data_IF_870641534789
#
_entry.id   IF_870641534789
#
_cell.length_a   1.000
_cell.length_b   1.000
_cell.length_c   1.000
_cell.angle_alpha   90.00
_cell.angle_beta   90.00
_cell.angle_gamma   90.00
#
_symmetry.space_group_name_H-M   'P 1'
#
loop_
_entity.id
_entity.type
_entity.pdbx_description
1 polymer ?
#
# COMPACT_ATOMS: atom_id res chain seq x y z
N UNK A 1 45.14 -46.76 2.91
CA UNK A 1 44.13 -47.69 1.87
C UNK A 1 42.92 -46.84 1.48
N UNK A 2 42.97 -45.37 0.84
CA UNK A 2 42.93 -45.30 -1.18
C UNK A 2 41.85 -44.36 -0.87
N UNK A 3 41.66 -42.80 -1.01
CA UNK A 3 41.73 -42.16 -2.12
C UNK A 3 40.49 -41.26 -2.46
N UNK A 4 40.29 -40.35 -2.40
CA UNK A 4 40.66 -38.98 -2.68
C UNK A 4 39.14 -39.31 -4.66
N UNK A 5 38.68 -37.90 -4.32
CA UNK A 5 38.20 -37.27 -5.42
C UNK A 5 37.06 -36.34 -5.63
N UNK A 6 37.72 -34.81 -5.66
CA UNK A 6 36.80 -34.01 -5.87
C UNK A 6 36.11 -33.82 -7.71
N UNK A 7 35.18 -32.80 -6.83
CA UNK A 7 34.74 -31.85 -8.26
C UNK A 7 34.49 -30.59 -8.11
N UNK A 8 35.23 -29.69 -7.87
CA UNK A 8 35.11 -28.34 -7.99
C UNK A 8 34.35 -27.64 -9.34
N UNK A 9 33.79 -26.30 -8.95
CA UNK A 9 33.00 -25.71 -9.76
C UNK A 9 33.95 -25.00 -10.80
N UNK A 10 34.00 -25.07 -11.84
CA UNK A 10 34.32 -24.50 -13.14
C UNK A 10 33.70 -24.14 -14.06
N UNK A 11 33.56 -22.79 -14.79
CA UNK A 11 32.83 -22.31 -16.08
C UNK A 11 34.36 -21.90 -16.60
N UNK A 12 34.66 -22.45 -17.98
CA UNK A 12 35.72 -22.29 -18.90
C UNK A 12 34.94 -21.46 -19.63
N UNK A 13 35.89 -20.06 -19.99
CA UNK A 13 35.57 -19.17 -21.09
C UNK A 13 37.19 -18.80 -21.45
N UNK A 14 37.14 -19.81 -23.09
CA UNK A 14 38.25 -19.70 -23.91
C UNK A 14 39.06 -17.77 -24.01
N UNK A 15 40.52 -17.87 -23.55
CA UNK A 15 41.31 -16.41 -24.14
C UNK A 15 41.23 -17.36 -25.95
N UNK A 16 40.91 -16.62 -27.00
CA UNK A 16 41.73 -16.13 -27.88
C UNK A 16 42.89 -15.53 -28.63
N UNK A 17 43.96 -15.83 -28.57
CA UNK A 17 44.90 -14.80 -29.22
C UNK A 17 44.97 -14.84 -30.20
N UNK A 18 44.40 -13.64 -30.83
CA UNK A 18 44.99 -13.29 -32.44
C UNK A 18 46.32 -12.29 -32.23
N UNK A 19 47.43 -13.03 -33.32
CA UNK A 19 48.61 -12.62 -33.68
C UNK A 19 47.91 -11.57 -34.65
N UNK A 20 48.81 -9.86 -34.39
CA UNK A 20 47.94 -9.22 -35.61
C UNK A 20 49.78 -9.29 -36.41
N UNK A 21 50.06 -8.91 -37.71
CA UNK A 21 51.21 -9.16 -38.69
C UNK A 21 51.06 -7.34 -39.07
N UNK A 22 51.69 -7.10 -38.83
CA UNK A 22 52.49 -5.60 -39.31
C UNK A 22 52.45 -5.60 -40.66
N UNK A 23 51.46 -4.32 -41.02
CA UNK A 23 51.69 -4.03 -42.59
C UNK A 23 52.20 -2.11 -42.60
N UNK A 24 53.08 -2.23 -42.81
CA UNK A 24 53.31 -0.73 -43.53
C UNK A 24 52.87 -0.35 -44.65
N UNK A 25 52.00 0.98 -44.80
CA UNK A 25 52.31 1.90 -45.80
C UNK A 25 51.16 3.37 -45.27
N UNK A 26 51.63 4.39 -45.55
CA UNK A 26 51.32 5.74 -45.41
C UNK A 26 50.60 6.10 -46.47
N UNK A 27 49.25 7.02 -46.27
CA UNK A 27 49.44 8.34 -46.72
C UNK A 27 47.96 9.19 -46.80
N UNK A 28 47.87 10.16 -46.32
CA UNK A 28 47.11 11.39 -46.74
C UNK A 28 45.94 11.35 -46.06
N UNK A 29 45.06 11.63 -45.59
CA UNK A 29 43.52 12.11 -45.11
C UNK A 29 42.64 12.46 -44.18
N UNK A 30 42.70 13.92 -44.12
CA UNK A 30 41.75 14.45 -42.98
C UNK A 30 41.89 14.46 -41.57
N UNK A 31 42.25 14.81 -40.88
CA UNK A 31 42.13 15.46 -39.49
C UNK A 31 40.44 15.88 -39.22
N UNK A 32 39.63 15.62 -39.21
CA UNK A 32 38.28 15.68 -38.82
C UNK A 32 37.60 14.81 -38.00
N UNK A 33 37.89 13.63 -37.35
CA UNK A 33 37.40 12.94 -36.48
C UNK A 33 38.09 12.82 -35.24
N UNK A 34 38.41 13.39 -33.70
CA UNK A 34 38.88 12.96 -32.81
C UNK A 34 39.11 14.53 -32.08
N UNK A 35 37.70 14.78 -31.53
CA UNK A 35 37.89 14.97 -30.11
C UNK A 35 36.34 15.14 -29.63
N UNK A 36 35.65 14.16 -29.42
CA UNK A 36 34.48 14.17 -28.27
C UNK A 36 35.48 14.31 -27.22
N UNK A 37 35.66 15.38 -26.89
CA UNK A 37 36.52 15.90 -25.38
C UNK A 37 36.94 14.78 -24.76
N UNK A 38 37.77 14.67 -23.46
CA UNK A 38 37.31 13.67 -22.17
C UNK A 38 36.88 14.52 -21.23
N UNK A 39 36.49 15.77 -21.55
CA UNK A 39 35.73 16.30 -20.51
C UNK A 39 33.82 16.19 -21.27
N UNK A 40 34.02 15.69 -22.24
CA UNK A 40 32.81 15.17 -22.73
C UNK A 40 32.54 14.30 -21.84
N UNK A 41 32.98 13.33 -21.57
CA UNK A 41 32.87 12.17 -20.72
C UNK A 41 33.03 11.83 -19.34
N UNK A 42 33.64 13.58 -18.80
CA UNK A 42 33.64 13.38 -17.70
C UNK A 42 32.41 14.30 -17.41
N UNK A 43 31.73 15.30 -17.77
CA UNK A 43 30.35 15.36 -18.11
C UNK A 43 29.32 14.53 -18.50
N UNK A 44 29.47 13.56 -19.30
CA UNK A 44 28.43 12.83 -19.29
C UNK A 44 28.19 11.72 -17.80
N UNK A 45 29.39 11.90 -17.17
CA UNK A 45 29.32 11.33 -15.98
C UNK A 45 28.44 11.58 -14.67
N UNK A 46 29.73 13.34 -14.89
CA UNK A 46 28.76 13.99 -13.90
C UNK A 46 27.53 14.32 -13.77
N UNK A 47 26.44 14.36 -14.76
CA UNK A 47 25.30 14.13 -15.49
C UNK A 47 24.21 13.05 -14.91
N UNK A 48 25.08 12.01 -14.94
CA UNK A 48 24.35 10.78 -14.59
C UNK A 48 24.52 10.70 -12.99
N UNK A 49 25.65 10.94 -12.22
CA UNK A 49 25.30 11.38 -10.79
C UNK A 49 24.39 12.20 -10.47
N UNK A 50 24.23 13.43 -10.93
CA UNK A 50 23.50 14.07 -10.85
C UNK A 50 21.88 13.55 -10.97
N UNK A 51 21.65 12.60 -12.12
CA UNK A 51 20.43 12.26 -12.62
C UNK A 51 20.26 10.93 -10.94
N UNK A 52 20.93 10.17 -10.84
CA UNK A 52 20.81 9.24 -9.87
C UNK A 52 20.56 9.87 -8.69
N UNK A 53 21.34 11.15 -8.11
CA UNK A 53 21.25 12.26 -6.76
C UNK A 53 19.63 12.12 -7.25
N UNK A 54 19.10 13.12 -7.89
CA UNK A 54 17.77 13.41 -7.88
C UNK A 54 16.67 12.32 -8.14
N UNK A 55 16.73 11.10 -8.84
CA UNK A 55 16.08 9.92 -8.78
C UNK A 55 16.10 9.67 -7.33
N UNK A 56 17.06 9.81 -6.45
CA UNK A 56 17.47 9.26 -4.90
C UNK A 56 16.25 10.18 -4.25
N UNK A 57 16.37 11.39 -4.24
CA UNK A 57 15.59 12.66 -3.37
C UNK A 57 14.29 12.33 -3.85
N UNK A 58 13.86 12.23 -5.22
CA UNK A 58 12.23 11.67 -5.53
C UNK A 58 12.30 11.05 -4.46
N UNK A 59 12.48 9.58 -5.31
CA UNK A 59 11.89 8.04 -4.57
C UNK A 59 12.09 8.29 -3.19
N UNK A 60 13.02 8.94 -2.46
CA UNK A 60 12.89 9.29 -0.79
C UNK A 60 12.08 10.19 -0.39
N UNK A 61 11.44 11.26 -1.32
CA UNK A 61 10.67 11.88 -0.64
C UNK A 61 9.20 11.60 -1.33
N UNK A 62 9.25 10.62 -2.36
CA UNK A 62 7.78 9.95 -2.40
C UNK A 62 7.70 8.93 -1.27
N UNK A 63 8.22 8.36 -0.76
CA UNK A 63 8.34 7.25 0.39
C UNK A 63 8.18 7.87 1.47
N UNK A 64 8.74 8.80 1.63
CA UNK A 64 8.29 10.21 2.93
C UNK A 64 6.93 10.39 3.02
N UNK A 65 6.23 10.92 1.90
CA UNK A 65 4.53 10.66 1.91
C UNK A 65 3.76 9.53 2.53
N UNK A 66 4.52 8.52 3.01
CA UNK A 66 4.03 7.34 3.98
C UNK A 66 3.83 7.58 4.97
N UNK A 67 3.30 6.47 6.22
CA UNK A 67 2.59 6.43 7.40
C UNK A 67 4.04 5.17 7.50
N UNK A 68 4.37 5.09 9.11
CA UNK A 68 5.21 4.30 9.50
C UNK A 68 4.47 3.04 9.82
N UNK A 69 5.03 1.16 9.58
CA UNK A 69 3.47 0.42 9.92
C UNK A 69 4.87 -0.46 11.01
N UNK A 70 4.40 -0.68 12.18
CA UNK A 70 4.52 -1.49 12.65
C UNK A 70 3.56 -3.03 13.31
N UNK A 71 4.00 -3.85 13.11
CA UNK A 71 3.19 -4.75 13.10
C UNK A 71 3.37 -5.91 14.26
N UNK A 72 2.65 -6.07 15.24
CA UNK A 72 2.37 -6.54 16.67
C UNK A 72 1.21 -8.25 16.09
N UNK A 73 2.26 -8.85 17.12
CA UNK A 73 1.72 -10.55 17.23
C UNK A 73 1.37 -10.83 18.69
N UNK A 74 0.42 -10.35 19.66
CA UNK A 74 0.14 -10.95 21.09
C UNK A 74 0.07 -12.08 21.07
N UNK A 75 -1.05 -13.07 19.72
CA UNK A 75 -1.03 -14.18 19.88
C UNK A 75 0.02 -15.35 19.57
N UNK A 76 1.26 -14.87 19.15
CA UNK A 76 2.45 -15.31 18.84
C UNK A 76 2.85 -16.96 19.40
N UNK A 77 2.12 -17.30 20.09
CA UNK A 77 2.30 -18.99 20.56
C UNK A 77 1.08 -20.00 20.45
N UNK A 78 -0.05 -19.22 20.35
CA UNK A 78 -0.92 -19.55 19.47
C UNK A 78 -1.33 -20.32 18.18
N UNK A 79 -2.02 -20.82 17.57
CA UNK A 79 -1.97 -21.62 16.00
C UNK A 79 -2.24 -20.77 15.10
N UNK A 80 -3.06 -19.61 15.13
CA UNK A 80 -3.66 -18.60 14.74
C UNK A 80 -2.74 -17.71 14.40
N UNK A 81 -1.57 -17.40 15.77
CA UNK A 81 -0.55 -16.61 16.09
C UNK A 81 0.70 -16.69 15.09
N UNK A 82 0.85 -18.49 14.73
CA UNK A 82 2.14 -18.43 14.18
C UNK A 82 1.32 -19.06 12.49
N UNK A 83 0.29 -19.14 12.45
CA UNK A 83 -0.18 -18.97 11.02
C UNK A 83 0.20 -17.37 10.49
N UNK A 84 -0.15 -16.12 11.04
CA UNK A 84 -0.45 -15.20 11.25
C UNK A 84 1.27 -14.54 10.57
N UNK A 85 2.50 -15.15 11.84
CA UNK A 85 3.73 -15.11 11.28
C UNK A 85 4.36 -15.75 9.92
N UNK A 86 4.15 -16.70 10.13
CA UNK A 86 4.30 -17.10 8.96
C UNK A 86 4.19 -16.87 7.24
N UNK A 87 2.66 -16.24 7.07
CA UNK A 87 2.22 -15.82 5.87
C UNK A 87 2.37 -15.01 5.76
N UNK A 88 2.19 -14.16 6.46
CA UNK A 88 1.95 -11.87 6.70
C UNK A 88 2.80 -11.30 7.20
N UNK A 89 3.92 -11.66 8.26
CA UNK A 89 4.78 -11.02 9.19
C UNK A 89 6.04 -11.62 8.67
N UNK A 90 6.78 -12.98 7.64
CA UNK A 90 7.86 -13.22 8.16
C UNK A 90 8.14 -12.35 6.30
N UNK A 91 6.74 -12.30 5.23
CA UNK A 91 7.26 -12.14 3.92
C UNK A 91 6.89 -10.36 3.62
N UNK A 92 5.78 -10.22 4.59
CA UNK A 92 5.87 -8.56 4.79
C UNK A 92 4.53 -8.73 3.59
N UNK A 93 3.75 -9.60 3.74
CA UNK A 93 2.68 -9.23 3.07
C UNK A 93 1.76 -8.28 3.71
N UNK A 94 1.53 -8.34 4.88
CA UNK A 94 0.18 -7.88 5.71
C UNK A 94 1.58 -5.82 4.99
N UNK A 95 2.13 -5.49 5.57
CA UNK A 95 2.50 -4.31 4.87
C UNK A 95 1.88 -3.94 3.67
N UNK A 96 2.36 -4.69 2.91
CA UNK A 96 1.94 -4.82 1.17
C UNK A 96 0.40 -4.13 1.09
N UNK A 97 -0.19 -5.54 2.28
CA UNK A 97 -1.71 -5.14 1.54
C UNK A 97 -2.14 -3.81 2.61
N UNK A 98 -1.88 -3.29 3.70
CA UNK A 98 -2.15 -2.18 3.94
C UNK A 98 -1.53 -0.93 3.35
N UNK A 99 -0.49 -1.06 2.87
CA UNK A 99 0.23 -0.08 2.09
C UNK A 99 -1.08 -0.12 0.43
N UNK A 100 -1.03 -0.67 -0.44
CA UNK A 100 -1.71 -1.17 -1.00
C UNK A 100 -3.48 -0.75 -0.85
N UNK A 101 -3.89 -1.04 -0.04
CA UNK A 101 -4.99 -0.56 0.25
C UNK A 101 -5.44 1.23 1.08
N UNK A 102 -4.24 1.13 1.70
CA UNK A 102 -3.81 2.67 1.82
C UNK A 102 -4.35 3.35 0.58
N UNK A 103 -3.01 3.14 -0.51
CA UNK A 103 -3.23 3.67 -1.58
C UNK A 103 -4.15 4.08 -2.41
N UNK A 104 -5.20 2.76 -2.09
CA UNK A 104 -6.40 2.46 -3.23
C UNK A 104 -7.46 3.92 -2.35
N UNK A 105 -7.72 3.51 -0.85
CA UNK A 105 -8.37 4.75 -0.06
C UNK A 105 -8.09 5.98 -0.60
N UNK A 106 -7.33 6.00 -0.36
CA UNK A 106 -6.97 7.63 -0.47
C UNK A 106 -7.47 8.06 -2.14
N UNK A 107 -6.84 7.44 -2.69
CA UNK A 107 -7.34 7.94 -4.43
C UNK A 107 -8.63 8.47 -4.31
N UNK A 108 -9.72 7.11 -3.51
CA UNK A 108 -10.95 7.44 -3.65
C UNK A 108 -11.31 8.29 -2.74
N UNK A 109 -10.98 8.85 -1.43
CA UNK A 109 -11.48 9.57 -0.65
C UNK A 109 -10.68 10.81 -0.91
N UNK A 110 -9.54 11.14 -1.39
CA UNK A 110 -9.15 12.40 -1.68
C UNK A 110 -8.60 12.59 -2.80
N UNK A 111 -9.06 12.61 -4.08
CA UNK A 111 -8.74 12.41 -5.47
C UNK A 111 -8.18 14.01 -5.26
N UNK A 112 -8.43 15.26 -4.79
CA UNK A 112 -7.89 16.42 -5.66
C UNK A 112 -6.62 16.88 -4.05
N UNK A 113 -6.01 17.57 -4.26
CA UNK A 113 -5.19 17.89 -3.06
C UNK A 113 -5.62 19.85 -2.81
N UNK A 114 -6.60 19.87 -3.27
CA UNK A 114 -7.25 20.93 -2.73
C UNK A 114 -7.77 20.82 -1.22
N UNK A 115 -7.76 19.87 -0.76
CA UNK A 115 -8.32 19.24 0.90
C UNK A 115 -7.26 18.86 1.52
N UNK A 116 -7.00 19.14 2.14
CA UNK A 116 -5.84 18.36 3.54
C UNK A 116 -6.68 16.48 3.34
N UNK A 117 -5.80 15.66 3.45
CA UNK A 117 -5.95 14.59 3.76
C UNK A 117 -6.22 14.27 5.22
N UNK A 118 -6.62 13.40 5.69
CA UNK A 118 -6.80 12.57 7.19
C UNK A 118 -5.26 12.43 7.42
N UNK A 119 -5.17 13.35 8.41
CA UNK A 119 -3.36 12.65 8.67
C UNK A 119 -3.32 11.47 9.39
N UNK A 120 -1.77 10.57 9.32
CA UNK A 120 -2.03 9.34 9.99
C UNK A 120 -0.38 9.12 9.53
N UNK A 121 -0.04 9.15 10.42
CA UNK A 121 1.90 9.10 10.71
C UNK A 121 2.34 7.75 11.02
N UNK A 122 1.27 6.73 12.10
CA UNK A 122 1.92 5.75 12.07
C UNK A 122 0.84 4.57 12.45
N UNK A 123 0.62 3.55 12.15
CA UNK A 123 -0.24 2.51 11.92
C UNK A 123 0.49 1.05 12.48
N UNK A 124 -0.10 0.64 13.63
CA UNK A 124 0.16 -0.50 14.53
C UNK A 124 -1.06 -1.48 14.08
N UNK A 125 -0.31 -2.40 13.07
CA UNK A 125 -1.27 -3.51 13.06
C UNK A 125 -1.26 -4.55 13.90
N UNK A 126 -2.39 -5.09 14.89
CA UNK A 126 -2.05 -5.85 16.30
C UNK A 126 -2.81 -7.37 16.17
N UNK A 127 -2.71 -8.12 15.86
CA UNK A 127 -2.99 -9.49 16.26
C UNK A 127 -3.26 -9.87 17.33
N UNK A 128 -4.45 -9.41 17.89
CA UNK A 128 -4.71 -9.44 19.16
C UNK A 128 -5.11 -10.79 19.76
N UNK A 129 -4.69 -10.54 21.23
CA UNK A 129 -4.45 -12.45 22.38
C UNK A 129 -5.94 -13.13 22.20
N UNK A 130 -7.10 -12.34 21.94
CA UNK A 130 -8.21 -13.34 22.06
C UNK A 130 -9.18 -12.65 20.69
N UNK A 131 -10.30 -13.20 20.74
CA UNK A 131 -11.12 -13.08 19.38
C UNK A 131 -12.54 -12.18 20.07
N UNK A 132 -12.52 -10.94 18.72
CA UNK A 132 -12.83 -9.82 18.82
C UNK A 132 -14.42 -10.19 18.65
N UNK A 133 -14.97 -8.84 18.73
CA UNK A 133 -16.32 -8.97 17.78
C UNK A 133 -16.55 -9.10 16.39
N UNK A 134 -15.58 -8.11 16.11
CA UNK A 134 -15.24 -7.57 14.75
C UNK A 134 -13.81 -8.01 14.07
N UNK A 135 -13.56 -8.67 12.64
CA UNK A 135 -12.40 -9.27 11.88
C UNK A 135 -11.64 -8.44 12.14
N UNK A 136 -11.99 -7.12 12.10
CA UNK A 136 -11.16 -5.84 12.61
C UNK A 136 -11.86 -4.68 13.11
N UNK A 137 -11.02 -3.97 14.34
CA UNK A 137 -11.24 -3.18 15.23
C UNK A 137 -10.06 -2.08 15.03
N UNK A 138 -10.16 -0.59 14.59
CA UNK A 138 -9.33 0.21 14.50
C UNK A 138 -9.54 1.32 15.79
N UNK A 139 -8.62 1.76 16.32
CA UNK A 139 -8.47 2.39 17.48
C UNK A 139 -7.67 3.78 17.19
N UNK A 140 -8.17 4.83 17.81
CA UNK A 140 -7.17 6.42 16.99
C UNK A 140 -6.60 6.56 18.43
N UNK A 141 -5.17 6.98 18.51
CA UNK A 141 -4.14 7.67 19.26
C UNK A 141 -3.82 8.93 19.30
N UNK A 142 -3.57 9.27 20.01
CA UNK A 142 -3.04 10.75 19.87
C UNK A 142 -1.95 10.63 18.87
N UNK A 143 -1.98 12.06 18.47
CA UNK A 143 -0.17 12.43 17.38
C UNK A 143 -0.57 11.65 16.18
N UNK A 144 -1.92 11.17 15.25
CA UNK A 144 -2.28 10.61 14.42
C UNK A 144 -1.71 9.41 14.04
N UNK A 145 -1.60 8.31 15.04
CA UNK A 145 -1.62 7.14 15.36
C UNK A 145 -2.83 6.25 15.22
N UNK A 146 -2.58 5.22 14.85
CA UNK A 146 -3.45 3.96 15.14
C UNK A 146 -3.41 2.94 14.79
N UNK A 147 -4.12 2.09 15.50
CA UNK A 147 -4.07 0.51 15.83
C UNK A 147 -5.17 0.04 15.36
N UNK A 148 -5.05 -0.98 14.28
CA UNK A 148 -5.61 -2.04 13.86
C UNK A 148 -5.95 -3.52 14.44
N UNK A 149 -6.70 -3.59 15.41
CA UNK A 149 -6.65 -4.64 16.12
C UNK A 149 -7.16 -5.48 15.49
N UNK A 150 -6.85 -6.68 14.71
CA UNK A 150 -7.24 -8.37 13.68
C UNK A 150 -7.66 -9.30 15.18
N UNK A 151 -9.09 -10.05 15.21
CA UNK A 151 -9.49 -11.31 15.37
C UNK A 151 -8.68 -12.37 15.12
N UNK A 152 -8.23 -12.99 16.67
CA UNK A 152 -7.15 -14.61 15.99
C UNK A 152 -8.09 -15.27 14.78
N UNK A 153 -9.98 -15.37 15.41
CA UNK A 153 -10.21 -16.09 14.38
C UNK A 153 -10.27 -15.81 12.84
N UNK A 154 -10.10 -14.42 12.39
CA UNK A 154 -9.63 -14.07 10.84
C UNK A 154 -8.53 -15.55 10.39
N UNK A 155 -7.31 -16.07 11.13
CA UNK A 155 -6.59 -16.97 10.69
C UNK A 155 -7.15 -18.61 10.91
N UNK A 156 -8.77 -18.52 11.48
CA UNK A 156 -9.13 -20.38 11.58
C UNK A 156 -9.79 -20.39 10.31
N UNK A 157 -10.36 -19.22 9.86
CA UNK A 157 -11.41 -19.39 8.75
C UNK A 157 -10.32 -20.05 7.78
N UNK A 158 -11.07 -21.33 6.84
CA UNK A 158 -11.10 -22.01 5.97
C UNK A 158 -10.69 -21.31 4.85
N UNK A 159 -10.63 -20.05 4.30
CA UNK A 159 -10.12 -18.92 3.57
C UNK A 159 -9.30 -18.10 4.51
N UNK A 160 -8.54 -18.16 5.31
CA UNK A 160 -7.88 -17.01 5.81
C UNK A 160 -7.31 -16.48 5.21
N UNK A 161 -6.77 -16.43 4.04
CA UNK A 161 -6.24 -15.73 3.02
C UNK A 161 -7.10 -14.60 2.13
N UNK A 162 -8.80 -14.64 1.80
CA UNK A 162 -9.43 -13.92 1.64
C UNK A 162 -10.22 -13.49 3.24
N UNK A 163 -10.04 -14.15 3.94
CA UNK A 163 -10.31 -13.34 5.48
C UNK A 163 -9.73 -12.20 6.14
N UNK A 164 -8.18 -12.48 5.68
CA UNK A 164 -7.37 -10.99 6.34
C UNK A 164 -7.21 -10.32 5.13
N UNK A 165 -7.15 -10.81 3.87
CA UNK A 165 -7.52 -9.60 3.26
C UNK A 165 -8.55 -8.32 3.37
N UNK A 166 -9.87 -9.11 3.14
CA UNK A 166 -11.00 -8.45 3.64
C UNK A 166 -10.94 -7.35 5.08
N UNK A 167 -10.25 -8.24 6.00
CA UNK A 167 -10.15 -7.61 7.49
C UNK A 167 -9.38 -6.67 7.44
N UNK A 168 -7.95 -6.49 6.52
CA UNK A 168 -7.29 -5.23 6.46
C UNK A 168 -8.24 -4.30 5.49
N UNK A 169 -8.53 -4.66 4.76
CA UNK A 169 -9.66 -3.79 3.88
C UNK A 169 -10.18 -2.91 4.55
N UNK A 170 -11.07 -3.28 5.20
CA UNK A 170 -11.84 -2.64 6.47
C UNK A 170 -11.27 -1.84 7.16
N UNK A 171 -10.43 -2.23 8.02
CA UNK A 171 -9.14 -1.68 9.01
C UNK A 171 -8.70 -0.52 8.41
N UNK A 172 -8.27 -0.47 7.12
CA UNK A 172 -8.02 0.50 6.56
C UNK A 172 -8.79 1.43 5.96
N UNK A 173 -9.70 0.91 5.15
CA UNK A 173 -10.98 2.07 4.74
C UNK A 173 -11.46 2.91 6.16
N UNK A 174 -11.54 2.06 7.54
CA UNK A 174 -12.56 2.95 8.80
C UNK A 174 -11.19 3.69 9.06
N UNK A 175 -10.18 3.31 8.69
CA UNK A 175 -9.07 4.02 9.23
C UNK A 175 -9.19 5.57 8.49
N UNK A 176 -8.88 5.93 7.41
CA UNK A 176 -9.11 6.93 6.15
C UNK A 176 -10.18 7.48 6.32
N UNK A 177 -11.48 6.80 6.91
CA UNK A 177 -12.68 7.74 6.96
C UNK A 177 -12.89 8.92 8.17
N UNK A 178 -13.23 9.76 7.55
CA UNK A 178 -13.60 10.99 9.44
C UNK A 178 -14.53 10.30 9.96
N UNK A 179 -14.76 10.71 10.84
CA UNK A 179 -15.91 10.23 12.13
C UNK A 179 -16.88 10.85 12.71
N UNK A 180 -16.51 12.21 12.14
CA UNK A 180 -16.81 13.42 12.91
C UNK A 180 -17.19 13.57 14.53
N UNK A 181 -15.74 13.23 14.83
CA UNK A 181 -15.44 13.37 16.34
C UNK A 181 -16.48 12.68 17.21
N UNK A 182 -16.66 11.38 16.03
CA UNK A 182 -16.97 9.94 16.83
C UNK A 182 -19.08 10.85 16.86
N UNK A 183 -19.50 12.34 16.40
CA UNK A 183 -20.83 11.61 16.40
C UNK A 183 -21.13 11.47 14.86
N UNK A 184 -20.64 10.95 13.89
CA UNK A 184 -21.54 10.35 12.57
C UNK A 184 -22.14 9.29 12.56
N UNK A 185 -23.20 8.95 11.96
CA UNK A 185 -23.85 7.70 12.42
C UNK A 185 -23.34 6.41 11.96
N UNK A 186 -23.17 5.55 13.06
CA UNK A 186 -22.29 4.18 12.86
C UNK A 186 -23.02 3.77 11.67
N UNK A 187 -24.07 3.63 11.08
CA UNK A 187 -24.54 2.81 10.17
C UNK A 187 -23.66 3.86 8.70
N UNK A 188 -23.68 4.83 8.16
CA UNK A 188 -23.42 5.47 7.37
C UNK A 188 -21.90 5.29 7.51
N UNK A 189 -21.24 5.35 8.24
CA UNK A 189 -19.86 4.77 7.95
C UNK A 189 -19.25 3.53 8.04
N UNK A 190 -20.73 2.75 8.91
CA UNK A 190 -20.14 0.79 8.42
C UNK A 190 -20.46 0.84 6.56
N UNK A 191 -21.23 1.46 6.26
CA UNK A 191 -21.95 1.59 5.11
C UNK A 191 -20.52 1.92 3.82
N UNK A 192 -20.08 3.10 4.33
CA UNK A 192 -19.29 3.36 3.50
C UNK A 192 -17.42 2.92 3.64
N UNK A 193 -17.91 1.98 4.69
CA UNK A 193 -16.49 0.69 4.58
C UNK A 193 -16.87 -0.58 4.18
N UNK A 194 -17.98 -0.39 3.90
CA UNK A 194 -18.61 -1.58 2.86
C UNK A 194 -18.51 -1.21 1.87
N UNK A 195 -19.05 0.11 1.31
CA UNK A 195 -18.64 0.33 -0.28
C UNK A 195 -17.55 0.45 -0.29
N UNK A 196 -16.64 0.89 -0.07
CA UNK A 196 -14.77 1.23 -0.58
C UNK A 196 -14.23 -0.39 -1.08
N UNK A 197 -14.91 -1.31 0.53
CA UNK A 197 -14.35 -2.61 0.36
C UNK A 197 -14.77 -3.64 -0.73
N UNK A 198 -16.10 -2.65 -1.23
CA UNK A 198 -16.72 -3.71 -2.40
C UNK A 198 -15.88 -3.22 -3.91
N UNK A 199 -15.78 -2.27 -3.59
CA UNK A 199 -14.90 -1.67 -4.93
C UNK A 199 -13.49 -2.29 -5.21
N UNK A 200 -12.70 -2.43 -3.85
CA UNK A 200 -11.31 -3.10 -3.87
C UNK A 200 -11.48 -4.60 -3.67
N UNK A 201 -12.97 -5.26 -4.35
CA UNK A 201 -12.62 -6.72 -5.01
C UNK A 201 -12.97 -7.66 -3.57
N UNK A 202 -13.31 -6.81 -2.69
CA UNK A 202 -14.23 -7.77 -1.13
C UNK A 202 -15.27 -8.38 -1.39
N UNK A 203 -15.88 -9.27 -1.51
CA UNK A 203 -16.77 -10.10 -1.85
C UNK A 203 -18.05 -9.61 -0.57
N UNK A 204 -19.17 -8.91 -0.49
CA UNK A 204 -20.06 -8.40 0.35
C UNK A 204 -20.22 -9.57 0.71
N UNK A 205 -19.96 -9.77 2.42
CA UNK A 205 -20.37 -10.49 3.11
C UNK A 205 -21.95 -10.55 3.55
N UNK A 206 -22.77 -11.41 2.43
CA UNK A 206 -24.35 -11.85 2.27
C UNK A 206 -24.86 -12.31 3.59
N UNK A 207 -24.06 -12.61 4.43
CA UNK A 207 -24.31 -13.97 5.04
C UNK A 207 -24.56 -13.80 6.83
N UNK A 208 -24.17 -12.34 6.89
CA UNK A 208 -24.39 -12.23 8.78
C UNK A 208 -24.40 -10.84 8.93
N UNK A 209 -25.86 -10.43 9.43
CA UNK A 209 -26.51 -9.07 10.03
C UNK A 209 -26.08 -8.15 9.53
N UNK A 210 -25.58 -7.62 8.71
CA UNK A 210 -24.69 -6.55 7.62
C UNK A 210 -26.28 -6.18 6.55
N UNK A 211 -27.53 -6.70 6.84
CA UNK A 211 -28.07 -5.91 5.76
C UNK A 211 -28.26 -4.38 5.26
N UNK A 212 -28.13 -3.93 6.60
CA UNK A 212 -28.59 -2.56 6.50
C UNK A 212 -26.78 -1.91 6.03
N UNK A 213 -26.07 -2.51 6.24
CA UNK A 213 -24.67 -1.56 5.69
C UNK A 213 -24.38 -2.36 4.06
N UNK A 214 -25.17 -3.04 3.82
CA UNK A 214 -25.32 -3.75 2.35
C UNK A 214 -26.26 -2.88 1.69
N UNK A 215 -27.45 -2.38 2.08
CA UNK A 215 -28.16 -1.41 1.74
C UNK A 215 -27.81 0.21 1.61
N UNK A 216 -26.73 0.68 2.58
CA UNK A 216 -26.10 2.05 2.68
C UNK A 216 -25.19 1.28 1.71
N UNK A 217 -24.53 0.83 1.28
CA UNK A 217 -23.33 0.48 0.59
C UNK A 217 -23.56 0.89 -0.81
N UNK A 218 -25.07 0.19 -1.15
CA UNK A 218 -26.05 0.25 -2.72
C UNK A 218 -26.22 1.89 -2.76
N UNK A 219 -26.93 2.29 -1.62
CA UNK A 219 -27.18 3.61 -2.05
C UNK A 219 -25.77 4.21 -2.40
N UNK A 220 -25.01 4.76 -1.84
CA UNK A 220 -23.43 5.01 -1.65
C UNK A 220 -23.24 4.99 -3.39
N UNK A 221 -23.39 3.98 -3.77
CA UNK A 221 -22.86 3.41 -4.79
C UNK A 221 -23.58 3.71 -5.85
N UNK A 222 -25.06 4.41 -5.51
CA UNK A 222 -25.81 4.97 -6.55
C UNK A 222 -25.59 6.45 -6.40
N UNK A 223 -25.47 6.62 -5.31
CA UNK A 223 -25.23 8.28 -5.61
C UNK A 223 -23.84 8.68 -5.91
N UNK A 224 -22.70 8.14 -6.18
CA UNK A 224 -21.46 8.02 -6.84
C UNK A 224 -21.88 8.14 -8.46
N UNK A 225 -22.30 6.91 -8.68
CA UNK A 225 -22.73 6.92 -10.09
C UNK A 225 -23.69 8.41 -10.56
N UNK A 226 -24.08 8.71 -9.52
CA UNK A 226 -25.55 9.90 -10.12
C UNK A 226 -24.43 11.32 -10.12
N UNK A 227 -23.65 11.03 -8.89
CA UNK A 227 -22.63 12.53 -8.89
C UNK A 227 -21.79 12.06 -8.40
N UNK A 228 -20.44 12.13 -9.39
CA UNK A 228 -18.73 11.50 -9.08
C UNK A 228 -18.22 12.34 -8.28
N UNK A 229 -18.00 11.60 -7.30
CA UNK A 229 -17.19 12.63 -6.33
C UNK A 229 -17.77 13.25 -4.93
N UNK A 230 -19.21 11.90 -5.25
CA UNK A 230 -20.27 12.01 -3.64
C UNK A 230 -18.88 11.71 -2.25
N UNK A 231 -18.52 10.53 -2.72
CA UNK A 231 -17.74 9.63 -1.53
C UNK A 231 -16.86 10.35 -1.08
N UNK A 232 -15.95 11.12 -1.65
CA UNK A 232 -14.86 12.45 -1.46
C UNK A 232 -15.94 13.64 -0.54
N UNK A 233 -16.71 13.63 -1.00
CA UNK A 233 -17.21 15.22 -0.40
C UNK A 233 -18.04 14.84 0.20
N UNK A 234 -18.52 13.31 0.87
CA UNK A 234 -19.52 13.05 2.74
C UNK A 234 -17.98 12.67 3.18
N UNK A 235 -17.28 12.02 3.04
CA UNK A 235 -15.90 11.95 3.91
C UNK A 235 -15.28 13.28 4.18
N UNK A 236 -15.15 14.32 3.28
CA UNK A 236 -15.17 15.70 3.37
C UNK A 236 -15.93 16.30 4.63
N UNK A 237 -17.28 16.31 4.21
CA UNK A 237 -18.49 16.82 5.32
C UNK A 237 -18.26 16.11 6.80
N UNK A 238 -17.73 14.86 7.01
CA UNK A 238 -17.42 14.01 8.28
C UNK A 238 -16.15 14.41 8.70
N UNK A 239 -15.63 15.35 8.20
CA UNK A 239 -14.23 15.93 8.93
C UNK A 239 -14.12 16.70 10.40
N UNK A 240 -15.03 17.66 10.46
CA UNK A 240 -15.40 18.28 11.85
C UNK A 240 -16.83 17.30 12.06
N UNK A 241 -17.67 17.56 13.23
CA UNK A 241 -18.95 17.78 14.34
C UNK A 241 -19.58 17.47 12.93
N UNK A 242 -20.46 16.07 13.33
CA UNK A 242 -21.18 15.92 12.45
C UNK A 242 -22.66 16.30 12.30
N UNK A 243 -23.41 17.09 11.61
CA UNK A 243 -23.90 17.47 11.58
C UNK A 243 -25.65 17.47 10.41
N UNK A 244 -26.70 16.77 11.04
CA UNK A 244 -27.81 16.52 9.95
C UNK A 244 -28.27 17.37 8.94
N UNK A 245 -27.98 18.83 8.95
CA UNK A 245 -27.81 19.79 7.52
C UNK A 245 -26.80 19.49 7.14
N UNK A 246 -25.71 18.46 7.54
CA UNK A 246 -24.29 18.15 6.17
C UNK A 246 -24.61 17.49 5.10
N UNK A 247 -26.07 16.51 5.46
CA UNK A 247 -26.56 15.78 4.26
C UNK A 247 -27.53 16.70 3.71
N UNK A 248 -27.99 17.78 3.89
CA UNK A 248 -28.88 18.76 3.17
C UNK A 248 -28.19 19.46 2.27
N UNK A 249 -26.38 19.88 2.44
CA UNK A 249 -25.60 19.96 1.43
C UNK A 249 -25.02 19.18 0.60
N UNK A 250 -25.52 18.06 0.61
CA UNK A 250 -24.94 17.07 -0.06
C UNK A 250 -25.50 16.08 -0.77
N UNK A 251 -27.10 16.47 -0.81
CA UNK A 251 -28.02 14.74 -1.19
C UNK A 251 -28.39 14.55 -2.45
N UNK A 252 -27.94 13.35 -2.58
CA UNK A 252 -28.32 12.77 -3.79
C UNK A 252 -29.71 12.45 -3.77
N UNK A 253 -30.85 12.73 -4.04
CA UNK A 253 -31.98 11.71 -3.89
C UNK A 253 -32.22 10.60 -4.72
N UNK A 254 -33.08 10.24 -4.35
CA UNK A 254 -33.37 8.30 -4.81
C UNK A 254 -34.34 8.37 -6.20
#
# INVERSE_FOLDING_TARGET
MEEEHYLLFQPLIPTTTTTVAAAVTTTTGSHKFKFVSSNARIFVRLLFIIFIGTLSIWANHEASKGFTIAIINEAAESPSGKRFSLFYLSNGKATRILLSTSTFVENLLYPDNAHPKKQVNHVTLRLSSRNLTHPALVESRNNHEYVIHLSPSVMEETNFNQAMLTALQRGMARLWLWDGHGSAPPGLINGMVEYITSLAGSRPVLDSGRAKESAVARFLNYCERQKPGFIGQLNRGMEHEWHDQTVDLQTCHY
#
